data_IF_004688743605
#
_entry.id   IF_004688743605
#
_cell.length_a   1.000
_cell.length_b   1.000
_cell.length_c   1.000
_cell.angle_alpha   90.00
_cell.angle_beta   90.00
_cell.angle_gamma   90.00
#
_symmetry.space_group_name_H-M   'P 1'
#
loop_
_entity.id
_entity.type
_entity.pdbx_description
1 polymer ?
#
# COMPACT_ATOMS: atom_id res chain seq x y z
N UNK A 1 -76.24 -10.80 -2.54
CA UNK A 1 -75.57 -9.62 -3.08
C UNK A 1 -75.86 -8.64 -1.86
N UNK A 2 -74.58 -8.29 -1.37
CA UNK A 2 -72.82 -8.59 -2.12
C UNK A 2 -72.05 -8.46 -0.64
N UNK A 3 -71.39 -9.18 -0.24
CA UNK A 3 -70.33 -9.43 0.82
C UNK A 3 -68.97 -8.31 0.51
N UNK A 4 -68.69 -7.18 0.38
CA UNK A 4 -67.76 -6.61 0.23
C UNK A 4 -66.51 -6.83 1.54
N UNK A 5 -65.82 -7.90 1.23
CA UNK A 5 -64.48 -8.12 1.87
C UNK A 5 -63.47 -6.54 1.87
N UNK A 6 -63.17 -5.85 2.96
CA UNK A 6 -62.36 -5.29 2.59
C UNK A 6 -60.78 -6.38 3.43
N UNK A 7 -59.81 -6.37 2.22
CA UNK A 7 -58.76 -6.46 2.64
C UNK A 7 -57.75 -5.50 3.18
N UNK A 8 -57.34 -5.50 4.26
CA UNK A 8 -56.23 -4.69 4.80
C UNK A 8 -54.53 -5.40 4.55
N UNK A 9 -53.86 -5.18 3.27
CA UNK A 9 -52.35 -4.96 3.21
C UNK A 9 -51.56 -4.64 3.94
N UNK A 10 -51.48 -5.29 5.35
CA UNK A 10 -50.61 -4.51 5.68
C UNK A 10 -48.95 -4.74 5.20
N UNK A 11 -48.59 -3.52 4.73
CA UNK A 11 -47.28 -3.48 4.33
C UNK A 11 -46.08 -3.30 5.42
N UNK A 12 -45.38 -3.99 5.45
CA UNK A 12 -44.10 -4.67 6.57
C UNK A 12 -43.02 -3.60 5.88
N UNK A 13 -43.42 -2.44 6.22
CA UNK A 13 -42.18 -1.67 5.32
C UNK A 13 -40.69 -2.03 6.68
N UNK A 14 -40.25 -3.26 6.31
CA UNK A 14 -38.45 -3.65 6.77
C UNK A 14 -37.68 -2.56 6.79
N UNK A 15 -37.67 -1.67 7.48
CA UNK A 15 -36.84 -0.40 7.65
C UNK A 15 -35.37 -1.57 7.68
N UNK A 16 -34.56 -2.29 7.17
CA UNK A 16 -33.10 -2.58 7.96
C UNK A 16 -32.36 -1.11 8.24
N UNK A 17 -32.71 -0.64 8.95
CA UNK A 17 -31.02 0.14 9.49
C UNK A 17 -30.05 -0.66 9.51
N UNK A 18 -28.99 -0.94 8.25
CA UNK A 18 -27.97 -1.02 8.16
C UNK A 18 -26.92 0.15 9.48
N UNK A 19 -26.24 -0.47 10.72
CA UNK A 19 -25.59 0.02 11.41
C UNK A 19 -24.31 -0.22 10.27
N UNK A 20 -23.92 1.44 9.96
CA UNK A 20 -22.79 1.11 9.12
C UNK A 20 -22.05 1.02 10.09
N UNK A 21 -21.07 -0.32 10.04
CA UNK A 21 -19.98 -0.53 11.28
C UNK A 21 -18.98 0.73 10.58
N UNK A 22 -18.19 1.29 11.45
CA UNK A 22 -16.98 1.69 10.95
C UNK A 22 -16.25 0.86 9.97
N UNK A 23 -16.02 1.14 8.49
CA UNK A 23 -15.13 0.00 8.11
C UNK A 23 -13.74 0.01 8.85
N UNK A 24 -13.33 -0.78 8.68
CA UNK A 24 -11.72 -0.96 9.78
C UNK A 24 -10.63 -0.51 8.18
N UNK A 25 -11.16 0.25 7.28
CA UNK A 25 -9.99 0.54 6.08
C UNK A 25 -8.43 1.28 6.33
N UNK A 26 -7.92 1.05 4.96
CA UNK A 26 -6.44 1.24 4.86
C UNK A 26 -6.29 3.01 4.04
N UNK A 27 -5.69 3.82 4.53
CA UNK A 27 -5.25 4.82 3.46
C UNK A 27 -3.64 4.15 3.25
N UNK A 28 -3.74 3.89 1.50
CA UNK A 28 -2.79 3.72 0.43
C UNK A 28 -1.99 4.95 0.93
N UNK A 29 -0.64 5.21 0.71
CA UNK A 29 0.19 6.14 0.40
C UNK A 29 1.04 5.37 -0.37
N UNK A 30 1.78 6.33 -1.78
CA UNK A 30 1.91 5.71 -2.77
C UNK A 30 3.19 6.69 -3.33
N UNK A 31 4.33 6.36 -4.49
CA UNK A 31 5.02 7.63 -5.10
C UNK A 31 4.80 7.65 -6.40
N UNK A 32 4.95 8.81 -7.04
CA UNK A 32 5.07 8.91 -8.59
C UNK A 32 5.75 10.04 -8.91
N UNK A 33 5.80 9.75 -10.20
CA UNK A 33 6.43 11.08 -11.01
C UNK A 33 5.89 10.52 -12.27
N UNK A 34 6.57 11.40 -12.92
CA UNK A 34 6.16 11.36 -14.53
C UNK A 34 6.90 10.83 -15.47
N UNK A 35 6.12 9.74 -15.57
CA UNK A 35 7.04 8.23 -16.55
C UNK A 35 6.81 8.64 -17.66
N UNK A 36 7.61 9.09 -18.35
CA UNK A 36 7.50 8.90 -20.02
C UNK A 36 7.10 7.25 -20.87
N UNK A 37 7.95 6.33 -20.07
CA UNK A 37 7.73 5.10 -20.74
C UNK A 37 5.95 4.76 -21.18
N UNK A 38 5.65 4.55 -21.50
CA UNK A 38 3.89 4.31 -21.75
C UNK A 38 3.65 2.92 -20.94
N UNK A 39 4.26 1.99 -21.52
CA UNK A 39 4.02 0.71 -20.38
C UNK A 39 4.20 0.45 -19.30
N UNK A 40 5.30 1.47 -18.62
CA UNK A 40 5.21 1.20 -17.38
C UNK A 40 4.59 2.66 -16.35
N UNK A 41 4.04 3.70 -17.25
CA UNK A 41 3.08 4.13 -16.85
C UNK A 41 1.48 3.65 -17.14
N UNK A 42 1.39 2.63 -17.78
CA UNK A 42 0.41 2.28 -17.80
C UNK A 42 0.04 0.82 -16.63
N UNK A 43 1.28 -0.10 -16.53
CA UNK A 43 1.53 -0.43 -15.03
C UNK A 43 0.88 0.35 -13.60
N UNK A 44 1.49 1.09 -13.91
CA UNK A 44 1.37 2.53 -12.65
C UNK A 44 -0.42 2.91 -12.78
N UNK A 45 -0.81 3.57 -13.67
CA UNK A 45 -2.25 3.67 -13.96
C UNK A 45 -3.41 2.84 -13.38
N UNK A 46 -3.15 0.91 -13.80
CA UNK A 46 -3.29 -0.22 -12.94
C UNK A 46 -3.84 -0.40 -11.75
N UNK A 47 -2.13 0.10 -11.33
CA UNK A 47 -1.85 -0.52 -9.98
C UNK A 47 -2.94 0.55 -9.14
N UNK A 48 -2.59 1.91 -9.50
CA UNK A 48 -3.60 2.72 -8.57
C UNK A 48 -5.51 2.76 -8.82
N UNK A 49 -5.53 2.50 -10.48
CA UNK A 49 -6.76 2.31 -10.19
C UNK A 49 -7.84 1.04 -9.55
N UNK A 50 -7.28 -0.25 -9.35
CA UNK A 50 -7.55 -1.46 -8.42
C UNK A 50 -7.24 -0.88 -7.44
N UNK A 51 -6.08 -0.34 -6.92
CA UNK A 51 -5.94 0.29 -5.35
C UNK A 51 -7.38 1.20 -5.06
N UNK A 52 -7.35 2.03 -5.72
CA UNK A 52 -8.67 3.36 -5.68
C UNK A 52 -10.33 2.20 -5.98
N UNK A 53 -10.49 1.11 -5.96
CA UNK A 53 -11.76 0.35 -6.12
C UNK A 53 -11.45 -0.59 -5.64
N UNK A 54 -10.53 -0.86 -4.66
CA UNK A 54 -10.54 -1.66 -3.45
C UNK A 54 -11.38 -1.49 -2.48
N UNK A 55 -12.58 -2.13 -2.18
CA UNK A 55 -13.43 -1.80 -1.07
C UNK A 55 -12.66 -1.42 0.69
N UNK A 56 -11.64 -2.10 0.84
CA UNK A 56 -10.57 -1.45 1.95
C UNK A 56 -9.76 -0.41 2.04
N UNK A 57 -9.64 0.05 0.59
CA UNK A 57 -8.69 1.60 0.59
C UNK A 57 -9.97 2.75 0.58
N UNK A 58 -10.01 3.50 1.81
CA UNK A 58 -11.01 3.94 2.13
C UNK A 58 -9.98 5.62 0.91
N UNK A 59 -8.85 5.70 0.78
CA UNK A 59 -8.08 6.85 0.84
C UNK A 59 -6.89 6.62 -0.41
N UNK A 60 -6.43 6.96 -1.10
CA UNK A 60 -5.30 6.71 -2.01
C UNK A 60 -4.71 7.92 -2.00
N UNK A 61 -3.57 8.66 -1.34
CA UNK A 61 -2.87 9.85 -1.01
C UNK A 61 -1.95 9.46 -1.73
N UNK A 62 -1.36 9.99 -3.38
CA UNK A 62 0.07 10.43 -4.04
C UNK A 62 1.02 11.17 -3.49
N UNK A 63 2.06 11.06 -3.13
CA UNK A 63 3.23 11.61 -3.05
C UNK A 63 3.46 11.98 -4.33
N UNK A 64 3.65 13.10 -5.26
CA UNK A 64 3.94 13.26 -6.51
C UNK A 64 5.36 14.14 -6.80
N UNK A 65 6.19 13.52 -7.05
CA UNK A 65 7.46 13.86 -7.41
C UNK A 65 7.57 14.83 -8.75
N UNK A 66 7.82 16.29 -8.55
CA UNK A 66 7.91 16.99 -9.74
C UNK A 66 9.28 17.39 -10.18
N UNK A 67 10.07 16.40 -9.65
CA UNK A 67 11.73 16.54 -10.46
C UNK A 67 12.02 16.22 -11.95
N UNK A 68 11.05 15.42 -12.81
CA UNK A 68 11.11 15.26 -13.77
C UNK A 68 10.06 15.65 -14.84
N UNK A 69 9.11 16.37 -14.02
CA UNK A 69 7.57 16.69 -14.61
C UNK A 69 8.40 17.72 -16.12
N UNK A 70 7.62 17.75 -17.28
CA UNK A 70 7.57 18.71 -18.47
C UNK A 70 6.29 19.01 -18.88
N UNK A 71 6.45 19.49 -20.15
CA UNK A 71 5.14 20.09 -20.59
C UNK A 71 4.14 18.80 -21.01
N UNK A 72 4.51 17.31 -21.33
CA UNK A 72 3.77 16.57 -21.34
C UNK A 72 3.49 15.50 -20.63
N UNK A 73 3.35 15.67 -18.96
CA UNK A 73 3.14 14.83 -18.25
C UNK A 73 1.53 14.54 -18.24
N UNK A 74 1.43 13.49 -18.90
CA UNK A 74 0.23 12.90 -18.65
C UNK A 74 -0.37 11.84 -17.59
N UNK A 75 0.38 11.72 -16.97
CA UNK A 75 0.60 10.28 -15.54
C UNK A 75 -0.01 11.89 -14.65
N UNK A 76 0.16 13.11 -14.01
CA UNK A 76 -0.33 13.96 -13.21
C UNK A 76 -1.66 14.06 -13.93
N UNK A 77 -1.60 14.34 -15.40
CA UNK A 77 -3.47 14.50 -15.65
C UNK A 77 -4.20 13.58 -15.38
N UNK A 78 -3.88 12.38 -16.01
CA UNK A 78 -4.67 11.05 -15.17
C UNK A 78 -4.54 11.32 -13.29
N UNK A 79 -3.64 11.60 -12.72
CA UNK A 79 -4.03 11.90 -11.33
C UNK A 79 -4.87 12.87 -10.68
N UNK A 80 -4.63 13.78 -11.67
CA UNK A 80 -5.75 15.35 -11.56
C UNK A 80 -7.23 14.67 -11.52
N UNK A 81 -7.56 14.06 -12.66
CA UNK A 81 -8.70 13.67 -12.93
C UNK A 81 -9.08 12.35 -11.84
N UNK A 82 -8.71 11.73 -11.25
CA UNK A 82 -8.99 10.76 -10.19
C UNK A 82 -9.41 11.67 -8.72
N UNK A 83 -9.76 10.69 -8.03
CA UNK A 83 -9.90 11.47 -6.85
C UNK A 83 -8.95 10.64 -5.48
N UNK A 84 -8.04 10.95 -5.81
CA UNK A 84 -6.90 11.14 -4.82
C UNK A 84 -6.53 12.19 -4.48
N UNK A 85 -5.66 12.13 -2.84
CA UNK A 85 -4.71 12.84 -1.97
C UNK A 85 -3.50 13.43 -2.75
N UNK A 86 -3.23 14.70 -3.23
CA UNK A 86 -2.03 14.77 -3.66
C UNK A 86 -0.83 15.73 -2.90
N UNK A 87 0.18 15.29 -2.56
CA UNK A 87 1.09 16.12 -2.41
C UNK A 87 2.40 16.40 -2.85
N UNK A 88 2.66 17.80 -3.47
CA UNK A 88 3.57 17.86 -4.09
C UNK A 88 5.43 17.45 -3.44
N UNK A 89 6.36 17.30 -3.79
CA UNK A 89 7.44 17.06 -3.61
C UNK A 89 8.33 17.06 -4.95
N UNK A 90 9.88 17.28 -4.34
CA UNK A 90 10.92 17.51 -5.35
C UNK A 90 11.94 16.53 -5.02
N UNK A 91 12.25 15.66 -5.88
CA UNK A 91 13.12 14.03 -5.51
C UNK A 91 12.19 13.44 -4.69
N UNK A 92 12.39 12.19 -5.02
CA UNK A 92 12.13 10.83 -3.99
C UNK A 92 12.17 11.30 -2.55
N UNK A 93 11.09 10.87 -1.90
CA UNK A 93 10.85 11.09 -0.45
C UNK A 93 11.71 9.83 -0.06
N UNK A 94 11.65 10.59 1.44
CA UNK A 94 11.96 9.20 2.48
C UNK A 94 11.23 8.33 3.56
N UNK A 95 11.23 7.60 3.85
CA UNK A 95 10.53 7.21 5.19
C UNK A 95 9.89 7.79 5.75
N UNK A 96 10.98 8.83 6.49
CA UNK A 96 10.63 10.04 7.42
C UNK A 96 9.56 10.52 7.09
N UNK A 97 9.68 11.34 5.81
CA UNK A 97 8.77 11.98 5.43
C UNK A 97 7.10 11.23 5.01
N UNK A 98 7.24 10.11 4.55
CA UNK A 98 5.99 9.26 4.59
C UNK A 98 4.98 9.53 5.83
N UNK A 99 6.00 8.99 6.75
CA UNK A 99 5.13 8.65 8.05
C UNK A 99 5.12 9.75 8.88
N UNK A 100 5.73 11.45 8.54
CA UNK A 100 5.21 12.29 9.08
C UNK A 100 4.15 12.46 8.53
N UNK A 101 3.82 12.57 6.87
CA UNK A 101 2.80 13.10 6.02
C UNK A 101 1.28 12.35 7.02
N UNK A 102 2.03 10.71 7.05
CA UNK A 102 1.08 9.71 7.50
C UNK A 102 0.17 10.21 8.91
N UNK A 103 0.89 10.45 9.49
CA UNK A 103 0.88 10.92 11.02
C UNK A 103 0.04 12.61 11.20
N UNK A 104 0.76 13.30 10.33
CA UNK A 104 -0.45 14.72 10.16
C UNK A 104 -1.62 14.29 9.51
N UNK A 105 -1.89 13.86 8.02
CA UNK A 105 -2.99 14.19 7.47
C UNK A 105 -4.08 12.81 7.95
N UNK A 106 -3.75 12.01 8.34
CA UNK A 106 -4.39 10.76 8.96
C UNK A 106 -4.60 10.17 10.00
N UNK A 107 -4.64 10.83 11.30
CA UNK A 107 -4.21 10.09 12.89
C UNK A 107 -5.52 9.08 12.70
N UNK A 108 -4.97 8.05 13.77
CA UNK A 108 -5.65 7.21 14.31
C UNK A 108 -5.88 6.40 12.86
N UNK A 109 -5.43 5.70 11.62
CA UNK A 109 -5.73 5.59 10.65
C UNK A 109 -4.49 4.44 10.39
N UNK A 110 -5.00 2.97 9.51
CA UNK A 110 -4.32 2.25 9.38
C UNK A 110 -3.61 2.80 7.70
N UNK A 111 -2.47 2.49 7.81
CA UNK A 111 -1.70 3.05 6.26
C UNK A 111 -0.99 2.11 5.84
N UNK A 112 -0.86 1.88 4.69
CA UNK A 112 0.06 1.18 3.52
C UNK A 112 0.39 2.42 2.76
N UNK A 113 2.30 1.98 3.28
CA UNK A 113 3.07 2.46 2.27
C UNK A 113 3.82 1.82 1.29
N UNK A 114 3.29 1.97 -0.04
CA UNK A 114 3.81 1.04 -1.04
C UNK A 114 4.85 1.61 -2.33
N UNK A 115 5.05 0.79 -2.86
CA UNK A 115 6.09 1.52 -4.17
C UNK A 115 4.71 1.21 -5.28
N UNK A 116 4.53 1.98 -6.34
CA UNK A 116 3.76 2.42 -7.15
C UNK A 116 3.10 1.68 -8.08
N UNK A 117 3.83 0.36 -8.10
CA UNK A 117 3.22 -0.93 -9.20
C UNK A 117 2.90 -1.94 -8.22
N UNK A 118 2.19 -1.68 -6.98
CA UNK A 118 1.59 -2.62 -5.97
C UNK A 118 0.52 -2.29 -6.34
N UNK A 119 -0.26 -3.36 -6.49
CA UNK A 119 -1.87 -3.60 -5.69
C UNK A 119 -2.39 -3.92 -5.11
N UNK A 120 -3.56 -4.10 -3.70
CA UNK A 120 -4.23 -5.17 -3.06
C UNK A 120 -5.08 -5.67 -3.80
N UNK A 121 -5.06 -7.16 -3.44
CA UNK A 121 -6.67 -7.61 -3.15
C UNK A 121 -7.19 -8.10 -2.59
N UNK A 122 -8.12 -9.50 -2.33
CA UNK A 122 -9.05 -9.87 -1.16
C UNK A 122 -8.40 -9.88 -0.02
N UNK A 123 -6.70 -10.39 -0.34
CA UNK A 123 -6.40 -10.89 1.13
C UNK A 123 -5.66 -9.86 2.02
N UNK A 124 -6.19 -9.02 1.38
CA UNK A 124 -6.07 -7.15 2.66
C UNK A 124 -6.98 -7.41 3.54
N UNK A 125 -8.34 -8.30 3.43
CA UNK A 125 -9.59 -8.78 4.05
C UNK A 125 -8.85 -9.18 5.91
N UNK A 126 -7.79 -10.30 5.25
CA UNK A 126 -7.29 -10.49 6.59
C UNK A 126 -6.52 -9.40 7.68
N UNK A 127 -6.33 -8.63 6.90
CA UNK A 127 -5.72 -7.22 7.78
C UNK A 127 -6.54 -6.15 8.52
N UNK A 128 -8.10 -6.73 8.20
CA UNK A 128 -9.12 -5.52 8.36
C UNK A 128 -9.08 -5.20 9.66
N UNK A 129 -9.61 -6.62 10.56
CA UNK A 129 -9.38 -6.57 12.41
C UNK A 129 -8.29 -6.97 12.64
N UNK A 130 -6.71 -6.75 11.55
CA UNK A 130 -6.04 -7.21 12.84
C UNK A 130 -5.23 -6.07 13.51
N UNK A 131 -4.62 -5.69 14.27
CA UNK A 131 -4.47 -5.13 15.38
C UNK A 131 -3.06 -4.41 14.81
N UNK A 132 -2.53 -3.47 14.35
CA UNK A 132 -1.34 -3.05 14.02
C UNK A 132 -0.53 -2.19 15.09
N UNK A 133 -1.08 -2.33 16.26
CA UNK A 133 -0.94 -1.48 17.47
C UNK A 133 0.57 -2.11 17.36
N UNK A 134 1.95 -1.03 17.42
CA UNK A 134 2.84 -1.20 17.83
C UNK A 134 4.05 -2.32 16.56
N UNK A 135 3.32 -2.40 15.57
CA UNK A 135 3.54 -3.39 14.98
C UNK A 135 3.85 -2.41 13.00
N UNK A 136 5.02 -2.72 12.34
CA UNK A 136 5.30 -2.45 11.35
C UNK A 136 5.53 -3.56 10.17
N UNK A 137 4.25 -4.08 9.31
CA UNK A 137 4.56 -5.38 8.34
C UNK A 137 5.54 -4.83 7.33
N UNK A 138 6.16 -5.12 6.71
CA UNK A 138 7.38 -5.37 5.79
C UNK A 138 7.02 -6.45 4.48
N UNK A 139 6.22 -6.27 3.59
CA UNK A 139 5.80 -7.11 2.80
C UNK A 139 6.69 -7.88 1.87
N UNK A 140 7.23 -8.61 1.29
CA UNK A 140 8.04 -9.20 0.02
C UNK A 140 6.94 -9.32 -0.76
N UNK A 141 6.37 -8.73 -2.27
CA UNK A 141 5.83 -8.90 -3.25
C UNK A 141 5.70 -10.22 -4.00
N UNK A 142 4.27 -10.50 -4.16
CA UNK A 142 3.97 -11.01 -5.52
C UNK A 142 4.22 -10.68 -6.80
N UNK A 143 4.57 -11.11 -7.56
CA UNK A 143 4.91 -10.85 -8.96
C UNK A 143 4.01 -11.75 -9.99
N UNK A 144 3.06 -10.38 -10.76
CA UNK A 144 1.93 -11.06 -11.56
C UNK A 144 3.18 -11.51 -13.14
N UNK A 145 2.75 -12.71 -13.52
CA UNK A 145 2.64 -12.86 -14.45
C UNK A 145 2.13 -12.50 -15.69
N UNK A 146 3.17 -12.60 -16.64
CA UNK A 146 2.43 -12.84 -17.99
C UNK A 146 1.30 -13.41 -18.49
N UNK A 147 0.91 -14.41 -17.55
CA UNK A 147 -0.68 -15.42 -17.71
C UNK A 147 -1.10 -14.75 -17.02
N UNK A 148 -0.91 -13.81 -16.21
CA UNK A 148 -2.12 -13.21 -14.92
C UNK A 148 -1.88 -14.01 -13.24
N UNK A 149 -1.08 -15.28 -13.42
CA UNK A 149 -0.87 -15.67 -12.34
C UNK A 149 0.02 -15.06 -11.27
N UNK A 150 -0.20 -15.59 -9.82
CA UNK A 150 0.86 -14.55 -9.05
C UNK A 150 1.63 -15.58 -8.43
N UNK A 151 3.10 -15.01 -8.55
CA UNK A 151 4.35 -15.78 -7.87
C UNK A 151 4.66 -14.70 -6.81
N UNK A 152 4.89 -15.64 -5.47
CA UNK A 152 6.04 -14.77 -4.68
C UNK A 152 7.11 -14.54 -4.78
N UNK A 153 7.76 -13.75 -4.51
CA UNK A 153 9.25 -13.11 -5.48
C UNK A 153 10.33 -13.69 -4.36
N UNK A 154 10.87 -14.78 -5.13
CA UNK A 154 12.53 -15.50 -4.49
C UNK A 154 13.41 -14.60 -4.50
N UNK A 155 14.47 -14.96 -3.91
CA UNK A 155 15.65 -14.47 -3.89
C UNK A 155 16.76 -15.54 -4.98
N UNK A 156 17.82 -15.76 -4.94
CA UNK A 156 18.38 -15.83 -5.80
C UNK A 156 18.74 -17.79 -4.81
N UNK A 157 18.76 -18.49 -6.40
CA UNK A 157 18.53 -20.04 -5.55
C UNK A 157 17.11 -20.22 -5.19
N UNK A 158 15.79 -20.06 -5.69
CA UNK A 158 14.49 -20.24 -5.31
C UNK A 158 14.33 -19.84 -3.30
N UNK A 159 15.71 -19.36 -2.69
CA UNK A 159 15.69 -19.04 -0.84
C UNK A 159 14.62 -17.94 -1.24
N UNK A 160 13.88 -18.00 0.05
CA UNK A 160 12.93 -16.59 0.89
C UNK A 160 13.42 -15.52 0.45
N UNK A 161 12.70 -14.48 -0.03
CA UNK A 161 13.44 -13.38 -0.14
C UNK A 161 13.19 -12.28 1.15
N UNK A 162 13.92 -12.75 2.25
CA UNK A 162 13.75 -11.97 3.36
C UNK A 162 14.12 -10.51 3.22
N UNK A 163 14.86 -9.74 2.36
CA UNK A 163 15.75 -8.60 2.16
C UNK A 163 15.23 -7.47 1.48
N UNK A 164 13.66 -7.77 0.81
CA UNK A 164 13.25 -6.96 -0.24
C UNK A 164 11.50 -6.65 0.11
N UNK A 165 11.23 -6.16 0.25
CA UNK A 165 9.76 -5.51 0.62
C UNK A 165 9.36 -4.06 0.08
N UNK A 166 7.81 -4.14 -0.78
CA UNK A 166 7.19 -3.38 -1.67
C UNK A 166 6.55 -2.47 -0.80
N UNK A 167 5.49 -3.30 0.00
CA UNK A 167 4.64 -2.37 1.16
C UNK A 167 4.64 -2.79 2.45
N UNK A 168 4.81 -1.82 2.94
CA UNK A 168 4.92 -1.26 4.77
C UNK A 168 3.69 -0.96 5.30
N UNK A 169 2.92 -1.41 6.34
CA UNK A 169 1.07 -1.37 6.97
C UNK A 169 2.36 -1.01 8.76
N UNK A 170 1.52 -0.01 9.12
CA UNK A 170 1.62 0.56 10.45
C UNK A 170 0.29 1.62 10.95
N UNK A 171 -0.08 1.94 11.63
CA UNK A 171 -0.72 2.67 12.25
C UNK A 171 -0.54 3.87 13.04
N UNK A 172 -1.42 4.72 12.53
CA UNK A 172 -0.52 6.05 12.90
C UNK A 172 -1.40 6.67 14.12
N UNK A 173 -0.53 7.25 15.28
CA UNK A 173 0.69 7.92 15.30
C UNK A 173 1.86 6.78 14.91
N UNK A 174 2.77 7.26 14.08
CA UNK A 174 3.93 5.66 14.37
C UNK A 174 5.27 6.78 14.49
N UNK A 175 5.33 6.71 15.41
CA UNK A 175 6.31 7.51 16.56
C UNK A 175 7.99 7.14 15.27
N UNK A 176 8.59 8.43 15.56
CA UNK A 176 10.17 8.94 14.73
C UNK A 176 10.86 8.01 14.69
N UNK A 177 11.04 7.18 13.94
CA UNK A 177 12.71 6.17 14.30
C UNK A 177 13.16 5.79 12.95
N UNK A 178 12.87 7.02 12.21
CA UNK A 178 13.07 6.66 10.73
C UNK A 178 14.09 7.78 10.05
N UNK A 179 15.26 7.11 9.98
CA UNK A 179 16.49 8.49 9.12
C UNK A 179 15.82 9.01 8.22
N UNK A 180 16.21 10.50 7.92
CA UNK A 180 15.82 11.49 6.73
C UNK A 180 16.65 10.88 5.73
N UNK A 181 17.91 9.69 5.91
CA UNK A 181 18.45 9.75 4.50
C UNK A 181 18.02 8.32 3.75
N UNK A 182 17.04 7.92 4.11
CA UNK A 182 16.70 6.66 3.23
C UNK A 182 15.57 7.27 2.68
N UNK A 183 15.72 6.69 1.38
CA UNK A 183 14.54 7.39 0.19
C UNK A 183 13.77 6.17 -0.15
N UNK A 184 12.48 5.95 -0.48
CA UNK A 184 11.94 5.14 -1.09
C UNK A 184 12.27 4.63 -2.21
N UNK A 185 12.41 2.82 -2.10
CA UNK A 185 12.47 2.31 -3.70
C UNK A 185 14.32 2.39 -3.73
N UNK A 186 15.09 2.82 -3.00
CA UNK A 186 16.63 2.60 -2.97
C UNK A 186 17.11 1.30 -2.54
N UNK A 187 18.42 1.22 -3.19
CA UNK A 187 19.02 -0.16 -2.91
C UNK A 187 19.26 -0.31 -1.64
N UNK A 188 18.70 -1.43 -0.85
CA UNK A 188 18.78 -1.27 0.59
C UNK A 188 17.68 -1.16 1.57
N UNK A 189 17.32 0.00 1.29
CA UNK A 189 15.87 0.75 2.10
C UNK A 189 15.14 0.09 2.85
N UNK A 190 14.99 -1.22 2.40
CA UNK A 190 13.78 -2.42 3.22
C UNK A 190 14.28 -2.84 4.37
N UNK A 191 15.46 -3.46 4.32
CA UNK A 191 16.11 -4.20 4.77
C UNK A 191 16.77 -3.25 6.07
N UNK A 192 16.90 -2.24 5.84
CA UNK A 192 17.07 -0.51 6.64
C UNK A 192 16.19 0.06 7.86
N UNK A 193 15.13 0.20 6.90
CA UNK A 193 13.66 0.55 7.48
C UNK A 193 13.56 -0.32 8.71
N UNK A 194 13.33 -1.69 8.22
CA UNK A 194 12.92 -2.54 8.97
C UNK A 194 14.28 -2.90 10.10
N UNK A 195 15.37 -2.93 10.13
CA UNK A 195 16.35 -2.87 11.21
C UNK A 195 15.57 -1.55 11.84
N UNK A 196 15.81 -0.57 11.27
CA UNK A 196 15.69 0.91 12.56
C UNK A 196 14.35 0.38 13.26
N UNK A 197 12.98 0.20 12.53
CA UNK A 197 11.62 -0.16 13.12
C UNK A 197 12.10 -1.51 14.52
N UNK A 198 12.96 -2.26 14.09
CA UNK A 198 13.28 -3.17 15.41
C UNK A 198 13.90 -2.66 16.39
N UNK A 199 14.88 -1.44 16.04
CA UNK A 199 15.70 -1.17 17.19
C UNK A 199 15.12 -0.34 18.03
N UNK A 200 13.79 0.35 17.71
CA UNK A 200 13.14 1.32 18.89
C UNK A 200 12.15 0.35 19.57
N UNK A 201 11.60 -0.89 18.93
CA UNK A 201 11.38 -2.01 19.72
C UNK A 201 9.59 -2.40 19.16
N UNK A 202 9.20 -2.04 17.66
CA UNK A 202 8.61 -2.05 16.57
C UNK A 202 8.27 -3.89 16.52
N UNK A 203 7.23 -4.33 16.39
CA UNK A 203 6.96 -5.88 16.00
C UNK A 203 6.94 -5.71 14.47
N UNK A 204 8.58 -6.02 13.86
CA UNK A 204 8.26 -6.23 12.54
C UNK A 204 8.19 -7.78 12.02
N UNK A 205 7.41 -8.07 10.95
CA UNK A 205 7.13 -9.05 10.45
C UNK A 205 6.79 -8.94 8.74
N UNK A 206 6.58 -10.00 8.34
CA UNK A 206 6.76 -10.31 7.11
C UNK A 206 5.48 -11.21 7.09
N UNK A 207 3.71 -11.30 6.62
CA UNK A 207 3.05 -11.87 6.37
C UNK A 207 2.76 -12.27 5.00
N UNK A 208 3.42 -12.23 4.14
CA UNK A 208 3.56 -12.76 2.92
C UNK A 208 3.07 -13.46 2.49
N UNK A 209 3.16 -14.63 3.03
CA UNK A 209 2.67 -16.20 2.92
C UNK A 209 0.91 -16.49 2.63
N UNK A 210 0.28 -15.26 3.39
CA UNK A 210 -1.13 -14.97 3.66
C UNK A 210 -1.59 -13.35 2.84
N UNK A 211 -0.61 -12.29 2.55
CA UNK A 211 -0.86 -10.91 2.64
C UNK A 211 -0.37 -11.22 1.17
N UNK A 212 -0.95 -10.30 0.14
CA UNK A 212 -0.59 -10.43 -1.42
C UNK A 212 -0.40 -9.32 -2.07
N UNK A 213 1.06 -8.20 -1.82
CA UNK A 213 1.28 -7.14 -2.19
C UNK A 213 1.57 -7.15 -3.70
N UNK A 214 0.29 -7.18 -4.84
CA UNK A 214 0.56 -7.96 -6.33
C UNK A 214 1.18 -6.97 -7.16
N UNK A 215 2.64 -6.69 -7.48
CA UNK A 215 3.67 -6.07 -7.77
C UNK A 215 3.57 -6.50 -9.51
N UNK A 216 3.23 -5.24 -10.27
CA UNK A 216 2.53 -5.33 -11.97
C UNK A 216 3.65 -4.82 -12.50
N UNK A 217 4.38 -5.66 -12.99
CA UNK A 217 5.91 -5.07 -13.68
C UNK A 217 6.47 -5.75 -14.45
N UNK A 218 5.53 -6.13 -15.99
CA UNK A 218 5.75 -6.78 -16.90
C UNK A 218 6.82 -6.29 -18.26
N UNK A 219 6.42 -4.78 -18.07
CA UNK A 219 7.36 -3.66 -18.86
C UNK A 219 9.24 -4.17 -18.71
N UNK A 220 9.24 -4.94 -17.62
CA UNK A 220 11.01 -5.23 -17.00
C UNK A 220 11.83 -3.43 -17.06
N UNK A 221 10.67 -2.56 -17.35
CA UNK A 221 11.28 -0.36 -17.04
C UNK A 221 11.93 -0.42 -15.91
N UNK A 222 13.32 -0.33 -15.78
CA UNK A 222 13.90 -0.24 -14.25
C UNK A 222 14.61 1.37 -14.49
N UNK A 223 13.76 2.49 -13.74
CA UNK A 223 14.87 3.38 -13.13
C UNK A 223 15.19 3.74 -11.85
N UNK A 224 16.48 3.02 -12.22
CA UNK A 224 17.32 2.88 -10.99
C UNK A 224 17.88 4.18 -10.73
N UNK A 225 17.38 5.07 -9.53
CA UNK A 225 18.03 6.57 -9.25
C UNK A 225 19.40 5.97 -8.36
N UNK A 226 20.29 6.78 -9.00
CA UNK A 226 22.11 7.14 -8.40
C UNK A 226 21.51 7.22 -6.84
N UNK A 227 20.73 7.17 -6.08
CA UNK A 227 20.69 7.97 -4.91
C UNK A 227 21.49 6.66 -3.96
N UNK A 228 22.57 7.28 -2.93
CA UNK A 228 23.33 6.89 -1.81
C UNK A 228 22.59 5.77 -1.25
N UNK A 229 22.76 4.66 -0.98
CA UNK A 229 22.55 3.41 -0.62
C UNK A 229 22.51 3.39 0.94
N UNK A 230 21.72 3.36 2.12
CA UNK A 230 22.41 3.86 3.67
C UNK A 230 23.77 2.54 3.47
N UNK A 231 24.40 3.39 4.93
CA UNK A 231 25.79 2.63 5.42
C UNK A 231 25.57 1.98 6.78
N UNK A 232 25.40 0.88 7.57
CA UNK A 232 25.14 -0.08 8.15
C UNK A 232 24.46 -1.04 8.35
N UNK A 233 24.16 -1.80 9.30
CA UNK A 233 23.36 -2.92 9.66
C UNK A 233 21.86 -3.25 8.93
N UNK A 234 21.49 -3.56 8.30
CA UNK A 234 20.25 -4.33 7.87
C UNK A 234 19.33 -5.76 8.41
N UNK A 235 18.47 -5.61 8.55
CA UNK A 235 17.95 -6.44 9.16
C UNK A 235 16.63 -7.18 7.57
N UNK A 236 16.91 -8.37 7.48
CA UNK A 236 16.11 -9.42 6.68
C UNK A 236 14.71 -9.98 7.39
N UNK A 237 13.84 -9.55 6.82
CA UNK A 237 12.33 -9.81 7.77
C UNK A 237 11.86 -11.03 7.44
N UNK A 238 12.13 -11.85 8.45
CA UNK A 238 11.54 -13.62 7.59
C UNK A 238 10.16 -13.87 7.10
N UNK A 239 9.95 -14.77 5.86
CA UNK A 239 8.46 -14.93 5.96
C UNK A 239 7.89 -15.47 7.04
N UNK A 240 6.57 -15.20 6.98
CA UNK A 240 5.83 -15.34 7.92
C UNK A 240 4.23 -15.51 7.48
N UNK A 241 3.30 -16.28 8.16
CA UNK A 241 2.19 -16.43 8.33
C UNK A 241 1.33 -15.18 9.25
N UNK A 242 0.32 -14.51 8.94
CA UNK A 242 -0.12 -13.76 9.94
C UNK A 242 -0.52 -14.79 11.40
N UNK A 243 -0.54 -14.14 12.38
CA UNK A 243 -1.02 -14.75 13.50
C UNK A 243 -2.05 -13.93 13.87
N UNK A 244 -3.13 -14.91 13.45
CA UNK A 244 -4.37 -14.21 13.99
C UNK A 244 -4.31 -14.86 15.11
N UNK A 245 -5.26 -14.05 16.66
CA UNK A 245 -4.69 -14.62 18.15
C UNK A 245 -6.40 -15.86 17.67
N UNK A 246 -6.18 -16.83 18.24
CA UNK A 246 -7.57 -17.76 18.61
C UNK A 246 -7.99 -17.36 19.63
#
# INVERSE_FOLDING_TARGET
MDRKSRVIIGIFICLVTSIVVAQNSFILITVLYNETNVKRMQEYTTCLERNIAHQLIEKVHVIYDRARDDDDNKLLQVLKSKHVSLTYVTGRPTYSFCSKLANEHYPNKKIILSNADIYFNDTLLLLQEYDLTNKFLALTRWNVQKNGMMQLQRARHARDNIWSQDSWFFQTPLRDFMDNTIHLSTINCDTWIAYQAKKVGLVVINPCLDIQCCHLHLSQVRHLGNMPSPKGPGFGVPWSRLKINQ
#
